data_IF_614298909423
#
_entry.id   IF_614298909423
#
_cell.length_a   1.000
_cell.length_b   1.000
_cell.length_c   1.000
_cell.angle_alpha   90.00
_cell.angle_beta   90.00
_cell.angle_gamma   90.00
#
_symmetry.space_group_name_H-M   'P 1'
#
loop_
_entity.id
_entity.type
_entity.pdbx_description
1 polymer ?
#
# COMPACT_ATOMS: atom_id res chain seq x y z
N UNK A 1 24.83 8.62 4.00
CA UNK A 1 23.41 7.94 3.61
C UNK A 1 22.84 8.31 4.91
N UNK A 2 22.08 9.33 5.12
CA UNK A 2 21.34 9.50 6.35
C UNK A 2 20.70 7.99 7.25
N UNK A 3 20.77 7.70 8.43
CA UNK A 3 19.94 6.93 8.88
C UNK A 3 18.45 6.76 8.51
N UNK A 4 17.69 7.46 8.16
CA UNK A 4 16.64 7.75 7.92
C UNK A 4 16.49 6.24 6.34
N UNK A 5 17.07 6.19 5.70
CA UNK A 5 17.23 5.55 4.18
C UNK A 5 17.05 4.04 4.31
N UNK A 6 18.63 3.87 5.79
CA UNK A 6 18.61 2.29 5.54
C UNK A 6 17.36 1.72 6.10
N UNK A 7 16.67 2.63 7.20
CA UNK A 7 15.35 2.07 8.06
C UNK A 7 14.23 2.07 7.45
N UNK A 8 14.49 2.81 6.30
CA UNK A 8 12.90 2.87 4.88
C UNK A 8 13.41 1.58 4.68
N UNK A 9 14.16 1.06 3.62
CA UNK A 9 14.57 0.11 3.14
C UNK A 9 14.24 -1.46 3.83
N UNK A 10 14.83 -1.05 5.24
CA UNK A 10 14.40 -2.51 5.94
C UNK A 10 12.83 -2.45 6.22
N UNK A 11 12.45 -1.58 6.30
CA UNK A 11 10.72 -1.53 6.68
C UNK A 11 10.38 -2.22 5.68
N UNK A 12 10.50 -1.61 4.24
CA UNK A 12 9.70 -1.75 3.01
C UNK A 12 10.02 -3.52 2.19
N UNK A 13 11.44 -3.67 2.75
CA UNK A 13 11.50 -5.39 3.24
C UNK A 13 11.03 -6.34 3.77
N UNK A 14 10.66 -5.69 5.04
CA UNK A 14 10.44 -6.18 5.68
C UNK A 14 8.47 -6.73 5.71
N UNK A 15 7.84 -5.88 4.99
CA UNK A 15 6.26 -6.01 4.69
C UNK A 15 6.23 -6.32 3.04
N UNK A 16 7.30 -6.14 2.32
CA UNK A 16 7.08 -6.65 0.83
C UNK A 16 6.00 -7.81 0.94
N UNK A 17 6.33 -9.03 1.36
CA UNK A 17 5.68 -10.06 1.65
C UNK A 17 4.06 -9.84 1.52
N UNK A 18 3.93 -8.85 2.66
CA UNK A 18 2.33 -8.24 2.63
C UNK A 18 1.67 -7.12 2.04
N UNK A 19 2.45 -6.66 1.45
CA UNK A 19 2.32 -5.51 0.73
C UNK A 19 2.37 -5.20 -1.10
N UNK A 20 3.25 -6.23 -1.20
CA UNK A 20 3.64 -5.90 -2.65
C UNK A 20 4.45 -5.09 -2.84
N UNK A 21 5.23 -4.37 -2.07
CA UNK A 21 6.02 -3.44 -1.85
C UNK A 21 5.60 -2.11 -2.06
N UNK A 22 4.04 -1.75 -1.95
CA UNK A 22 3.57 -0.77 -1.79
C UNK A 22 2.96 -0.31 -0.15
N UNK A 23 3.09 0.65 0.56
CA UNK A 23 2.53 1.14 1.25
C UNK A 23 2.19 2.52 1.72
N UNK A 24 1.71 2.69 2.37
CA UNK A 24 1.16 4.41 2.60
C UNK A 24 2.31 5.05 3.67
N UNK A 25 2.57 6.25 3.09
CA UNK A 25 3.67 7.49 4.04
C UNK A 25 3.36 6.98 5.12
N UNK A 26 2.13 7.10 5.77
CA UNK A 26 1.56 7.26 7.25
C UNK A 26 2.03 5.86 7.85
N UNK A 27 1.97 4.75 7.48
CA UNK A 27 2.34 3.75 8.12
C UNK A 27 3.71 3.30 7.65
N UNK A 28 4.16 3.65 7.26
CA UNK A 28 5.64 3.96 7.28
C UNK A 28 5.81 4.55 8.03
N UNK A 29 5.50 5.81 8.26
CA UNK A 29 6.19 6.81 9.54
C UNK A 29 5.90 6.03 10.44
N UNK A 30 5.03 5.18 11.16
CA UNK A 30 4.55 4.92 12.06
C UNK A 30 5.57 3.87 12.34
N UNK A 31 5.77 2.54 11.47
CA UNK A 31 6.68 1.67 11.57
C UNK A 31 7.85 1.82 12.10
N UNK A 32 8.51 3.23 11.46
CA UNK A 32 9.68 3.74 11.28
C UNK A 32 9.51 4.37 12.81
N UNK A 33 8.54 5.04 13.67
CA UNK A 33 8.56 5.33 14.83
C UNK A 33 8.35 4.73 16.38
N UNK A 34 7.33 3.36 15.76
CA UNK A 34 7.72 2.17 16.78
C UNK A 34 9.09 1.27 16.67
N UNK A 35 9.88 1.00 15.65
CA UNK A 35 11.52 0.81 15.84
C UNK A 35 12.31 1.60 16.42
N UNK A 36 11.90 2.79 16.27
CA UNK A 36 12.56 4.08 17.48
C UNK A 36 12.36 4.10 18.68
N UNK A 37 11.27 3.45 19.48
CA UNK A 37 10.53 3.85 20.46
C UNK A 37 12.10 3.08 21.62
N UNK A 38 13.46 2.65 21.39
CA UNK A 38 13.97 3.14 21.98
C UNK A 38 15.38 4.17 22.27
N UNK A 39 14.79 5.21 20.94
CA UNK A 39 15.97 6.20 20.62
C UNK A 39 14.65 7.20 20.32
N UNK A 40 15.25 8.52 21.40
CA UNK A 40 14.32 9.15 21.92
C UNK A 40 14.02 10.38 20.19
N UNK A 41 14.89 10.15 18.81
CA UNK A 41 14.44 11.10 17.89
C UNK A 41 13.30 10.33 17.31
N UNK A 42 12.43 11.19 17.01
CA UNK A 42 10.90 11.44 16.24
C UNK A 42 11.36 11.25 15.05
N UNK A 43 11.04 10.39 13.49
CA UNK A 43 11.60 11.31 11.86
C UNK A 43 9.82 11.92 12.07
N UNK A 44 10.20 12.91 11.29
CA UNK A 44 9.20 13.03 10.49
C UNK A 44 8.34 13.36 9.21
N UNK A 45 7.21 13.42 8.96
CA UNK A 45 6.84 12.97 7.21
C UNK A 45 8.27 13.92 6.35
N UNK A 46 8.33 14.74 6.37
CA UNK A 46 9.13 15.70 5.85
C UNK A 46 10.84 14.63 5.78
N UNK A 47 11.18 14.25 6.80
CA UNK A 47 12.52 13.57 6.96
C UNK A 47 12.10 12.35 5.76
N UNK A 48 11.37 11.46 6.16
CA UNK A 48 11.04 10.51 4.67
C UNK A 48 10.86 10.27 3.68
N UNK A 49 9.90 11.69 3.44
CA UNK A 49 9.96 12.28 2.00
C UNK A 49 11.48 12.68 1.50
N UNK A 50 12.40 13.13 2.04
CA UNK A 50 13.54 14.05 1.49
C UNK A 50 14.30 12.40 1.64
N UNK A 51 14.46 11.50 2.65
CA UNK A 51 14.89 9.92 2.21
C UNK A 51 14.61 9.13 0.88
N UNK A 52 13.78 8.96 0.77
CA UNK A 52 12.89 8.28 -0.40
C UNK A 52 13.19 9.43 -1.68
N UNK A 53 13.18 10.42 -1.55
CA UNK A 53 13.81 11.46 -2.95
C UNK A 53 15.09 11.11 -3.26
N UNK A 54 16.04 10.90 -2.00
CA UNK A 54 17.59 10.80 -2.29
C UNK A 54 17.52 9.21 -2.88
N UNK A 55 16.89 7.94 -1.95
CA UNK A 55 16.55 6.45 -2.68
C UNK A 55 16.45 6.56 -4.20
N UNK A 56 15.47 7.29 -4.37
CA UNK A 56 15.04 7.47 -6.29
C UNK A 56 16.54 7.79 -7.13
N UNK A 57 17.04 8.68 -6.41
CA UNK A 57 18.17 9.80 -7.71
C UNK A 57 19.26 7.90 -7.54
N UNK A 58 19.42 7.33 -6.64
CA UNK A 58 20.05 6.32 -6.70
C UNK A 58 19.95 4.60 -7.37
N UNK A 59 18.37 4.99 -7.99
CA UNK A 59 18.40 3.71 -8.91
C UNK A 59 17.58 2.52 -8.39
N UNK A 60 17.16 2.92 -6.86
CA UNK A 60 16.82 1.95 -5.71
C UNK A 60 15.54 1.64 -6.19
N UNK A 61 14.79 2.06 -7.22
CA UNK A 61 13.00 1.71 -7.29
C UNK A 61 12.17 2.58 -6.38
N UNK A 62 12.47 3.15 -5.48
CA UNK A 62 11.55 4.37 -4.12
C UNK A 62 11.09 4.71 -5.15
N UNK A 63 9.78 5.35 -4.61
CA UNK A 63 9.09 6.69 -5.56
C UNK A 63 8.19 6.52 -4.40
N UNK A 64 7.55 8.19 -4.24
CA UNK A 64 6.71 8.67 -3.56
C UNK A 64 5.23 8.85 -4.74
N UNK A 65 4.27 8.23 -4.99
CA UNK A 65 3.50 8.24 -5.74
C UNK A 65 1.88 9.00 -4.92
N UNK A 66 1.25 9.70 -5.23
CA UNK A 66 -0.09 10.73 -4.72
C UNK A 66 -1.14 9.13 -5.54
N UNK A 67 -2.24 8.74 -4.56
CA UNK A 67 -3.34 8.48 -4.98
C UNK A 67 -4.30 8.85 -4.30
N UNK A 68 -5.26 9.13 -5.10
CA UNK A 68 -6.56 10.00 -4.33
C UNK A 68 -5.84 11.45 -3.42
N UNK A 69 -6.00 10.90 -2.24
CA UNK A 69 -5.68 11.71 -0.73
C UNK A 69 -4.95 11.17 0.08
N UNK A 70 -4.25 10.24 -0.76
CA UNK A 70 -3.15 9.46 0.18
C UNK A 70 -1.23 9.11 -0.79
N UNK A 71 -0.34 9.32 0.12
CA UNK A 71 0.91 9.71 -0.60
C UNK A 71 1.27 8.01 -0.01
N UNK A 72 1.33 7.42 -1.11
CA UNK A 72 2.38 6.07 -0.99
C UNK A 72 3.52 5.73 -1.53
N UNK A 73 4.20 4.80 -0.88
CA UNK A 73 5.60 4.53 -1.22
C UNK A 73 5.58 3.24 -1.97
N UNK A 74 6.21 3.52 -3.30
CA UNK A 74 6.88 2.09 -4.00
C UNK A 74 8.02 1.72 -3.86
N UNK A 75 8.42 0.68 -3.12
CA UNK A 75 9.50 0.51 -3.15
C UNK A 75 10.72 -0.98 -4.24
N UNK A 76 9.27 -1.24 -4.96
CA UNK A 76 9.74 -2.06 -6.18
C UNK A 76 9.14 -1.82 -7.21
N UNK A 77 9.59 -2.00 -8.74
CA UNK A 77 9.04 -1.58 -9.85
C UNK A 77 7.74 -2.38 -10.06
N UNK A 78 7.09 -1.66 -10.19
CA UNK A 78 5.03 -2.29 -10.15
C UNK A 78 4.55 -1.42 -11.22
N UNK A 79 4.20 -1.95 -12.16
CA UNK A 79 3.34 -1.05 -12.97
C UNK A 79 1.77 -0.45 -12.30
N UNK A 80 1.46 0.56 -12.23
CA UNK A 80 0.26 0.88 -12.06
C UNK A 80 0.21 2.05 -13.25
N UNK A 81 -1.28 1.81 -13.23
CA UNK A 81 -1.41 2.69 -14.70
C UNK A 81 -2.62 3.26 -14.19
N UNK A 82 -3.75 4.23 -15.06
CA UNK A 82 -4.79 4.73 -13.82
C UNK A 82 -5.99 3.91 -13.12
N UNK A 83 -6.02 2.69 -14.10
CA UNK A 83 -7.24 1.75 -13.77
C UNK A 83 -6.65 1.58 -12.62
N UNK A 84 -5.73 0.98 -12.20
CA UNK A 84 -5.09 0.72 -10.85
C UNK A 84 -5.35 1.68 -9.53
N UNK A 85 -4.88 3.00 -10.20
CA UNK A 85 -4.94 4.20 -9.41
C UNK A 85 -6.61 4.57 -8.94
N UNK A 86 -7.25 4.08 -9.92
CA UNK A 86 -8.64 4.67 -9.38
C UNK A 86 -9.48 3.46 -8.54
N UNK A 87 -9.07 2.44 -8.59
CA UNK A 87 -8.92 1.25 -7.47
C UNK A 87 -8.51 1.40 -6.58
N UNK A 88 -7.69 2.02 -6.39
CA UNK A 88 -6.49 1.92 -4.95
C UNK A 88 -7.14 3.06 -4.74
N UNK A 89 -7.85 4.50 -4.64
CA UNK A 89 -8.26 5.81 -4.87
C UNK A 89 -9.80 5.57 -3.83
N UNK A 90 -10.62 4.44 -4.40
CA UNK A 90 -11.80 4.01 -4.21
C UNK A 90 -11.55 2.97 -2.65
N UNK A 91 -10.74 2.34 -3.48
CA UNK A 91 -10.34 1.21 -1.78
C UNK A 91 -9.87 2.34 -0.39
N UNK A 92 -9.70 3.27 -0.75
CA UNK A 92 -9.58 4.09 0.82
C UNK A 92 -10.56 4.41 1.60
N UNK A 93 -11.52 4.54 0.72
CA UNK A 93 -12.90 4.77 1.92
C UNK A 93 -12.87 3.17 3.42
N UNK A 94 -12.52 2.11 2.95
CA UNK A 94 -12.97 0.93 3.52
C UNK A 94 -11.57 -0.45 3.67
N UNK A 95 -10.64 0.12 2.73
CA UNK A 95 -9.64 -0.78 2.92
C UNK A 95 -9.97 -2.13 1.48
N UNK A 96 -10.72 -2.21 0.80
CA UNK A 96 -11.15 -3.14 -0.03
C UNK A 96 -11.99 -2.37 -0.92
N UNK A 97 -11.76 -3.35 -1.79
CA UNK A 97 -13.37 -3.01 -3.00
C UNK A 97 -13.76 -4.71 -3.66
N UNK A 98 -14.77 -4.44 -4.06
CA UNK A 98 -15.27 -5.87 -5.12
C UNK A 98 -15.79 -5.47 -6.78
N UNK A 99 -16.19 -6.57 -7.04
CA UNK A 99 -16.14 -5.87 -8.49
C UNK A 99 -17.63 -5.13 -8.93
N UNK A 100 -18.39 -5.49 -8.19
CA UNK A 100 -19.84 -4.79 -8.48
C UNK A 100 -19.48 -3.31 -7.93
N UNK A 101 -18.68 -3.04 -7.15
CA UNK A 101 -18.62 -1.88 -6.52
C UNK A 101 -17.43 -0.73 -7.19
N UNK A 102 -16.70 -1.46 -7.91
CA UNK A 102 -15.90 -0.63 -9.39
C UNK A 102 -16.29 -0.20 -10.29
N UNK A 103 -17.56 -1.12 -11.01
CA UNK A 103 -18.16 -0.89 -12.05
C UNK A 103 -19.72 -0.26 -11.60
N UNK A 104 -20.32 -0.19 -10.29
CA UNK A 104 -20.79 0.97 -10.06
C UNK A 104 -20.43 2.88 -10.07
N UNK A 105 -19.19 2.72 -9.34
CA UNK A 105 -18.59 3.64 -8.82
C UNK A 105 -17.88 4.93 -9.58
N UNK A 106 -17.45 3.62 -10.83
CA UNK A 106 -16.92 4.03 -11.94
C UNK A 106 -17.09 4.02 -13.05
N UNK A 107 -18.01 3.82 -13.20
CA UNK A 107 -19.25 3.25 -14.36
C UNK A 107 -17.82 2.47 -15.60
N UNK A 108 -17.33 1.16 -15.08
CA UNK A 108 -16.81 0.71 -15.89
C UNK A 108 -17.33 -0.88 -16.34
N UNK A 109 -17.00 -1.57 -17.46
CA UNK A 109 -17.54 -3.15 -17.30
C UNK A 109 -16.80 -4.02 -16.21
N UNK A 110 -17.57 -5.48 -16.43
CA UNK A 110 -17.28 -6.18 -15.36
C UNK A 110 -15.60 -7.33 -16.20
N UNK A 111 -15.83 -7.03 -17.02
CA UNK A 111 -14.59 -7.47 -17.46
C UNK A 111 -13.28 -6.73 -17.25
N UNK A 112 -12.83 -5.10 -17.47
CA UNK A 112 -12.53 -4.14 -16.97
C UNK A 112 -12.16 -4.27 -15.74
N UNK A 113 -13.00 -4.34 -15.12
CA UNK A 113 -12.84 -4.23 -13.59
C UNK A 113 -12.26 -5.23 -12.90
N UNK A 114 -12.56 -6.41 -13.40
CA UNK A 114 -11.99 -8.02 -13.33
C UNK A 114 -10.53 -7.84 -13.42
N UNK A 115 -10.09 -7.87 -14.60
CA UNK A 115 -8.83 -7.83 -15.22
C UNK A 115 -7.91 -6.91 -14.22
N UNK A 116 -8.39 -5.70 -14.01
CA UNK A 116 -7.43 -4.67 -13.10
C UNK A 116 -7.20 -5.02 -11.81
N UNK A 117 -8.38 -5.77 -11.11
CA UNK A 117 -8.49 -6.36 -9.81
C UNK A 117 -7.18 -7.70 -9.68
N UNK A 118 -7.72 -8.20 -10.89
CA UNK A 118 -6.80 -9.68 -11.28
C UNK A 118 -5.64 -9.20 -11.30
N UNK A 119 -5.03 -8.34 -12.07
CA UNK A 119 -3.80 -7.57 -12.10
C UNK A 119 -2.66 -7.35 -11.08
N UNK A 120 -3.79 -6.75 -10.12
CA UNK A 120 -3.62 -6.02 -8.55
C UNK A 120 -3.08 -7.46 -8.08
N UNK A 121 -3.87 -8.49 -7.92
CA UNK A 121 -3.33 -9.51 -7.17
C UNK A 121 -2.17 -10.29 -7.18
N UNK A 122 -2.40 -10.68 -8.56
CA UNK A 122 -1.01 -10.93 -9.69
C UNK A 122 0.66 -10.11 -8.96
N UNK A 123 0.36 -8.95 -8.86
CA UNK A 123 1.23 -8.24 -8.61
C UNK A 123 1.38 -8.50 -7.06
N UNK A 124 0.71 -8.98 -6.31
CA UNK A 124 1.04 -8.84 -4.94
C UNK A 124 0.27 -7.52 -3.81
N UNK A 125 -0.19 -7.24 -4.87
CA UNK A 125 -0.99 -5.57 -4.13
C UNK A 125 -2.36 -5.82 -3.69
N UNK A 126 -2.73 -6.65 -4.13
CA UNK A 126 -4.24 -7.08 -3.22
C UNK A 126 -4.22 -8.82 -2.88
N UNK A 127 -5.11 -8.77 -1.38
CA UNK A 127 -5.70 -10.23 -1.16
C UNK A 127 -7.01 -10.44 -1.49
N UNK A 128 -7.31 -11.51 -1.73
CA UNK A 128 -8.66 -12.19 -1.69
C UNK A 128 -8.85 -12.28 -0.84
N UNK A 129 -10.12 -12.00 -0.53
CA UNK A 129 -11.26 -12.85 1.17
C UNK A 129 -12.66 -13.02 0.35
N UNK A 130 -12.93 -14.21 0.36
CA UNK A 130 -14.23 -14.87 0.08
C UNK A 130 -15.02 -15.01 1.23
N UNK A 131 -14.32 -14.72 2.84
CA UNK A 131 -14.72 -15.20 3.78
C UNK A 131 -16.02 -14.64 4.28
N UNK A 132 -16.38 -13.57 3.79
CA UNK A 132 -17.21 -12.43 4.20
C UNK A 132 -19.13 -13.22 3.80
N UNK A 133 -20.13 -12.33 4.63
CA UNK A 133 -21.30 -13.08 5.54
C UNK A 133 -22.30 -12.99 4.16
N UNK A 134 -22.07 -12.34 3.33
CA UNK A 134 -22.93 -11.61 1.99
C UNK A 134 -22.28 -12.57 1.21
N UNK A 135 -21.08 -13.61 1.27
CA UNK A 135 -20.90 -14.37 -0.04
C UNK A 135 -19.47 -13.50 -1.19
N UNK A 136 -19.90 -12.18 -0.76
CA UNK A 136 -19.05 -11.64 -2.15
C UNK A 136 -17.44 -11.35 -2.01
N UNK A 137 -16.72 -11.95 -3.08
CA UNK A 137 -15.17 -11.63 -3.30
C UNK A 137 -15.25 -10.23 -3.03
N UNK A 138 -13.63 -10.03 -1.97
CA UNK A 138 -13.54 -8.33 -1.73
C UNK A 138 -12.01 -8.80 -2.09
N UNK A 139 -11.26 -7.46 -2.74
CA UNK A 139 -9.89 -7.51 -3.19
C UNK A 139 -9.71 -6.62 -1.97
N UNK A 140 -9.04 -7.06 -0.77
CA UNK A 140 -7.93 -6.01 0.42
C UNK A 140 -6.80 -5.06 -0.21
N UNK A 141 -6.55 -3.80 0.04
CA UNK A 141 -5.32 -3.40 -0.49
C UNK A 141 -4.83 -3.17 1.07
N UNK A 142 -3.35 -3.72 1.23
CA UNK A 142 -3.10 -3.49 2.54
C UNK A 142 -2.34 -1.31 2.71
N UNK A 143 -1.89 -1.46 1.44
CA UNK A 143 -1.43 -0.23 1.06
C UNK A 143 -2.69 1.38 1.34
N UNK A 144 -3.71 0.77 1.47
CA UNK A 144 -4.94 1.91 1.89
C UNK A 144 -5.67 1.58 2.61
N UNK A 145 -5.26 0.04 3.45
CA UNK A 145 -5.69 -0.69 4.79
C UNK A 145 -5.43 0.43 5.92
N UNK A 146 -5.74 0.50 7.32
CA UNK A 146 -4.98 1.00 8.48
C UNK A 146 -4.46 -0.19 8.75
N UNK A 147 -3.11 0.15 9.65
CA UNK A 147 -2.24 -0.97 10.11
C UNK A 147 -3.17 -1.51 11.30
N UNK A 148 -3.99 -1.25 12.04
CA UNK A 148 -5.03 -2.14 12.73
C UNK A 148 -5.74 -2.97 12.41
N UNK A 149 -5.68 -3.32 10.65
CA UNK A 149 -6.49 -4.22 10.10
C UNK A 149 -5.62 -5.44 10.27
N UNK A 150 -4.86 -5.05 10.33
CA UNK A 150 -3.59 -6.65 10.42
C UNK A 150 -3.01 -7.48 11.36
N UNK A 151 -3.79 -6.71 12.28
CA UNK A 151 -2.94 -7.51 13.82
C UNK A 151 -4.46 -8.73 13.98
N UNK A 152 -5.23 -8.54 13.56
CA UNK A 152 -6.28 -9.29 14.11
C UNK A 152 -6.20 -11.10 12.41
N UNK A 153 -5.70 -11.21 11.90
CA UNK A 153 -4.78 -12.24 11.13
C UNK A 153 -3.60 -13.02 12.31
N UNK A 154 -2.75 -12.80 12.72
CA UNK A 154 -1.70 -13.35 13.26
C UNK A 154 -1.72 -13.67 14.89
N UNK A 155 -2.88 -13.60 15.59
CA UNK A 155 -2.69 -13.89 16.96
C UNK A 155 -3.60 -14.88 17.23
N UNK A 156 -3.93 -15.97 16.53
CA UNK A 156 -4.75 -16.96 17.09
C UNK A 156 -3.90 -18.00 16.47
#
# INVERSE_FOLDING_TARGET
MNLAGVQIIEVCLATRPHNGGLISLDDLCKLLGQRRKAVRETISEDDCLRAISKLKVLGSGFEVITVGKRKLVRSVPTELNKDHNEILELAQAQGFVTVDEVQRRLNWSSGRATDALETLFEEGLAMIDDGHRDGKRRYWFPCVSSVSSYVGADTL
#
